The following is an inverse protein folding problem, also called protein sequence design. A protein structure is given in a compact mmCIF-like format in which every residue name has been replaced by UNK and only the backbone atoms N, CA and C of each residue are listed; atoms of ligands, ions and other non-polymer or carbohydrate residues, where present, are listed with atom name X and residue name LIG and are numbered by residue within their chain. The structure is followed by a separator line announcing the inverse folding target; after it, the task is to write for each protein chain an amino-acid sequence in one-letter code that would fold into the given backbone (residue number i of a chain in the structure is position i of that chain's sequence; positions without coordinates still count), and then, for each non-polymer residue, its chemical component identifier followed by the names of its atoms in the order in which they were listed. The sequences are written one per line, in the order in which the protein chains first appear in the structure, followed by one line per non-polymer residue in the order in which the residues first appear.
data_IF_792766294817
#
_entry.id   IF_792766294817
#
_cell.length_a   1.000
_cell.length_b   1.000
_cell.length_c   1.000
_cell.angle_alpha   90.00
_cell.angle_beta   90.00
_cell.angle_gamma   90.00
#
_symmetry.space_group_name_H-M   'P 1'
#
loop_
_entity.id
_entity.type
_entity.pdbx_description
1 polymer ?
#
# COMPACT_ATOMS: atom_id res chain seq x y z
N UNK A 1 -17.60 -71.26 0.83
CA UNK A 1 -16.21 -70.47 0.63
C UNK A 1 -17.06 -69.64 -0.62
N UNK A 2 -17.54 -68.61 -0.36
CA UNK A 2 -18.32 -67.80 -1.58
C UNK A 2 -17.86 -66.17 -0.77
N UNK A 3 -16.89 -65.63 -1.10
CA UNK A 3 -16.01 -64.33 -0.67
C UNK A 3 -14.83 -63.54 -1.36
N UNK A 4 -14.75 -64.13 -2.05
CA UNK A 4 -13.00 -63.72 -2.92
C UNK A 4 -13.13 -62.89 -3.71
N UNK A 5 -14.64 -63.10 -5.12
CA UNK A 5 -15.02 -62.05 -5.68
C UNK A 5 -15.04 -60.52 -5.41
N UNK A 6 -15.64 -60.12 -4.74
CA UNK A 6 -16.03 -59.17 -4.16
C UNK A 6 -15.30 -58.03 -3.93
N UNK A 7 -14.32 -58.10 -3.05
CA UNK A 7 -13.24 -57.19 -2.55
C UNK A 7 -12.30 -57.29 -3.85
N UNK A 8 -11.88 -58.23 -5.02
CA UNK A 8 -10.92 -57.80 -6.01
C UNK A 8 -12.19 -56.09 -6.93
N UNK A 9 -13.24 -56.79 -7.23
CA UNK A 9 -13.78 -55.46 -8.04
C UNK A 9 -14.07 -54.25 -6.92
N UNK A 10 -14.12 -54.03 -5.46
CA UNK A 10 -14.10 -52.91 -5.02
C UNK A 10 -12.13 -52.59 -4.59
N UNK A 11 -11.31 -53.10 -4.82
CA UNK A 11 -9.88 -52.88 -5.27
C UNK A 11 -9.79 -52.37 -6.42
N UNK A 12 -10.33 -52.99 -7.61
CA UNK A 12 -9.89 -52.28 -8.82
C UNK A 12 -10.97 -51.04 -8.86
N UNK A 13 -12.20 -51.28 -8.87
CA UNK A 13 -12.75 -49.73 -8.46
C UNK A 13 -11.94 -48.80 -7.70
N UNK A 14 -11.33 -48.71 -6.45
CA UNK A 14 -11.11 -48.12 -6.19
C UNK A 14 -9.67 -47.44 -6.63
N UNK A 15 -8.81 -48.56 -7.10
CA UNK A 15 -7.35 -48.08 -8.29
C UNK A 15 -8.00 -47.12 -9.45
N UNK A 16 -9.24 -47.56 -9.95
CA UNK A 16 -9.70 -46.30 -11.16
C UNK A 16 -9.79 -45.07 -10.78
N UNK A 17 -10.29 -44.89 -9.76
CA UNK A 17 -10.82 -43.54 -8.68
C UNK A 17 -9.68 -42.84 -8.25
N UNK A 18 -8.46 -43.33 -7.91
CA UNK A 18 -7.14 -42.57 -7.38
C UNK A 18 -6.60 -42.23 -9.20
N UNK A 19 -6.41 -43.24 -10.16
CA UNK A 19 -5.69 -42.68 -11.03
C UNK A 19 -6.45 -41.41 -11.90
N UNK A 20 -8.05 -41.56 -11.92
CA UNK A 20 -9.08 -40.30 -12.36
C UNK A 20 -8.94 -38.88 -11.86
N UNK A 21 -7.94 -39.20 -11.01
CA UNK A 21 -7.98 -37.75 -9.47
C UNK A 21 -6.89 -36.58 -11.12
N UNK A 22 -7.81 -35.99 -11.32
CA UNK A 22 -7.70 -34.81 -12.46
C UNK A 22 -7.25 -33.52 -11.33
N UNK A 23 -5.86 -33.55 -11.92
CA UNK A 23 -4.91 -32.34 -11.13
C UNK A 23 -5.90 -31.05 -12.26
N UNK A 24 -6.41 -30.52 -11.33
CA UNK A 24 -7.32 -29.48 -11.77
C UNK A 24 -5.99 -28.43 -12.01
N UNK A 25 -6.23 -27.52 -13.58
CA UNK A 25 -5.27 -27.02 -14.26
C UNK A 25 -5.39 -25.75 -12.98
N UNK A 26 -4.14 -25.49 -12.62
CA UNK A 26 -3.63 -24.33 -12.09
C UNK A 26 -4.49 -23.11 -12.87
N UNK A 27 -4.81 -22.11 -11.84
CA UNK A 27 -5.75 -20.97 -12.43
C UNK A 27 -4.58 -19.83 -13.06
N UNK A 28 -5.42 -19.52 -14.41
CA UNK A 28 -5.10 -18.40 -14.80
C UNK A 28 -4.13 -17.33 -13.99
N UNK A 29 -2.70 -16.88 -14.19
CA UNK A 29 -2.00 -16.09 -13.73
C UNK A 29 -3.15 -14.56 -13.73
N UNK A 30 -2.95 -14.01 -12.51
CA UNK A 30 -3.57 -12.27 -12.45
C UNK A 30 -2.97 -11.83 -13.33
N UNK A 31 -3.97 -11.09 -13.89
CA UNK A 31 -3.51 -9.39 -14.86
C UNK A 31 -2.02 -8.71 -14.38
N UNK A 32 -1.10 -8.95 -14.85
CA UNK A 32 0.02 -7.95 -14.57
C UNK A 32 -0.60 -6.60 -13.63
N UNK A 33 -0.26 -5.87 -12.73
CA UNK A 33 -0.23 -4.47 -12.26
C UNK A 33 0.63 -3.70 -13.53
N UNK A 34 -0.37 -2.66 -13.38
CA UNK A 34 -0.08 -1.22 -13.85
C UNK A 34 1.28 -0.72 -13.76
N UNK A 35 2.93 -0.60 -14.44
CA UNK A 35 3.63 -0.40 -13.88
C UNK A 35 3.29 1.38 -13.69
N UNK A 36 3.74 1.41 -12.13
CA UNK A 36 3.28 2.80 -11.95
C UNK A 36 5.05 3.65 -11.82
N UNK A 37 4.54 4.29 -12.08
CA UNK A 37 5.76 5.48 -12.84
C UNK A 37 6.61 5.63 -11.14
N UNK A 38 7.27 5.40 -9.94
CA UNK A 38 7.82 5.56 -8.94
C UNK A 38 9.02 7.03 -9.13
N UNK A 39 8.37 8.24 -8.54
CA UNK A 39 9.44 9.28 -8.54
C UNK A 39 9.81 8.75 -6.79
N UNK A 40 11.42 9.47 -6.84
CA UNK A 40 12.25 9.26 -5.79
C UNK A 40 12.94 10.95 -5.57
N UNK A 41 12.97 11.02 -4.45
CA UNK A 41 14.36 12.38 -4.25
C UNK A 41 15.56 11.38 -3.91
N UNK A 42 16.81 12.20 -4.19
CA UNK A 42 18.02 12.25 -3.36
C UNK A 42 17.75 11.87 -1.65
N UNK A 43 18.87 11.75 -1.30
CA UNK A 43 18.50 12.05 -0.07
C UNK A 43 19.61 13.53 -0.04
N UNK A 44 18.57 14.39 1.14
CA UNK A 44 19.23 15.40 1.45
C UNK A 44 19.13 15.87 2.64
N UNK A 45 19.79 16.82 3.10
CA UNK A 45 20.52 17.18 4.12
C UNK A 45 19.70 18.96 4.22
N UNK A 46 18.67 19.35 5.68
CA UNK A 46 18.44 20.47 5.49
C UNK A 46 19.27 21.53 5.78
N UNK A 47 19.57 22.72 4.75
CA UNK A 47 20.10 23.45 5.03
C UNK A 47 20.12 24.84 6.39
N UNK A 48 19.06 25.14 6.69
CA UNK A 48 18.51 25.35 8.10
C UNK A 48 17.00 24.90 8.48
N UNK A 49 16.97 24.70 9.90
CA UNK A 49 15.41 24.88 10.22
C UNK A 49 15.01 25.90 10.87
N UNK A 50 13.45 26.27 10.83
CA UNK A 50 12.93 27.30 10.83
C UNK A 50 11.63 27.04 12.43
N UNK A 51 10.77 27.62 12.78
CA UNK A 51 10.16 27.48 14.02
C UNK A 51 10.52 27.42 15.19
N UNK A 52 10.12 26.56 15.93
CA UNK A 52 10.40 27.27 17.90
C UNK A 52 10.65 25.64 18.36
N UNK A 53 11.17 25.91 19.50
CA UNK A 53 10.91 25.27 20.42
C UNK A 53 9.88 23.83 20.24
N UNK A 54 9.87 22.28 20.08
CA UNK A 54 9.10 21.78 19.86
C UNK A 54 7.82 22.00 19.05
N UNK A 55 8.42 22.38 17.59
CA UNK A 55 8.09 22.70 16.37
C UNK A 55 9.02 23.33 15.22
N UNK A 56 9.67 22.51 15.28
CA UNK A 56 10.89 23.28 14.43
C UNK A 56 10.40 22.08 12.62
N UNK A 57 10.64 23.12 11.32
CA UNK A 57 10.41 22.60 10.26
C UNK A 57 11.81 22.99 9.61
N UNK A 58 11.73 22.15 8.09
CA UNK A 58 12.19 22.83 6.85
C UNK A 58 11.30 22.55 5.54
N UNK A 59 11.61 23.10 4.67
CA UNK A 59 10.47 23.25 3.50
C UNK A 59 11.69 22.38 2.35
N UNK A 60 11.00 21.54 1.33
CA UNK A 60 11.75 21.55 0.27
C UNK A 60 11.30 21.36 -0.88
N UNK A 61 11.79 22.15 -2.14
CA UNK A 61 11.03 21.92 -3.42
C UNK A 61 11.13 20.26 -4.09
N UNK A 62 9.92 20.50 -4.25
CA UNK A 62 9.56 18.69 -4.38
C UNK A 62 8.76 18.96 -5.94
N UNK A 63 8.64 19.53 -7.06
CA UNK A 63 8.20 19.42 -8.35
C UNK A 63 7.40 18.27 -8.66
N UNK A 64 7.89 16.88 -8.13
CA UNK A 64 7.14 15.78 -8.57
C UNK A 64 6.16 15.61 -7.92
N UNK A 65 5.62 16.34 -7.38
CA UNK A 65 4.96 16.48 -5.98
C UNK A 65 3.66 17.34 -6.44
N UNK A 66 2.79 16.68 -7.70
CA UNK A 66 2.07 17.14 -8.42
C UNK A 66 0.41 17.36 -7.62
N UNK A 67 -0.15 17.93 -8.08
CA UNK A 67 -1.68 17.70 -7.82
C UNK A 67 -2.26 16.06 -7.74
N UNK A 68 -1.95 15.71 -8.72
CA UNK A 68 -2.52 14.43 -8.72
C UNK A 68 -1.91 13.23 -8.20
N UNK A 69 -0.31 13.44 -8.17
CA UNK A 69 0.03 12.45 -7.07
C UNK A 69 -0.06 13.10 -5.51
N UNK A 70 -0.61 14.13 -4.96
CA UNK A 70 -1.27 14.41 -3.59
C UNK A 70 -2.49 13.87 -3.50
N UNK A 71 -3.10 14.23 -4.60
CA UNK A 71 -4.82 13.57 -3.75
C UNK A 71 -5.46 12.34 -4.76
N UNK A 72 -4.35 11.96 -5.36
CA UNK A 72 -4.63 10.23 -5.75
C UNK A 72 -3.27 9.44 -5.39
N UNK A 73 -2.51 9.63 -4.89
CA UNK A 73 -1.55 9.08 -5.13
C UNK A 73 -1.21 8.47 -3.46
N UNK A 74 0.31 7.96 -3.34
CA UNK A 74 0.70 7.90 -2.18
C UNK A 74 2.45 8.49 -2.19
N UNK A 75 2.78 9.42 -1.41
CA UNK A 75 4.14 9.80 -0.63
C UNK A 75 4.19 9.29 0.23
N UNK A 76 5.54 8.28 0.49
CA UNK A 76 5.76 7.96 1.43
C UNK A 76 7.72 9.12 2.28
N UNK A 77 7.48 8.81 3.10
CA UNK A 77 8.85 9.88 3.36
C UNK A 77 9.56 9.11 3.98
N UNK A 78 10.71 9.52 4.47
CA UNK A 78 12.34 8.41 5.29
C UNK A 78 13.07 9.58 5.92
N UNK A 79 13.76 9.20 6.95
CA UNK A 79 14.49 9.76 7.74
C UNK A 79 15.93 8.90 8.25
N UNK A 80 17.52 9.81 8.07
CA UNK A 80 17.92 8.94 9.32
C UNK A 80 18.40 10.10 9.74
N UNK A 81 18.63 9.59 10.71
CA UNK A 81 19.29 10.62 12.05
C UNK A 81 20.62 10.25 12.78
N UNK A 82 21.50 11.04 12.59
CA UNK A 82 22.64 11.04 13.57
C UNK A 82 22.60 10.44 14.57
N UNK A 83 22.89 9.27 15.23
CA UNK A 83 22.81 9.21 17.34
C UNK A 83 21.37 8.58 17.39
N UNK A 84 20.67 7.31 16.47
CA UNK A 84 19.64 7.00 16.38
C UNK A 84 19.97 5.94 17.26
N UNK A 85 18.84 5.52 17.93
CA UNK A 85 19.30 4.07 19.64
C UNK A 85 19.84 2.74 18.71
N UNK A 86 19.11 2.19 17.80
CA UNK A 86 19.79 1.10 17.26
C UNK A 86 20.99 1.10 16.31
N UNK A 87 21.11 2.13 15.37
CA UNK A 87 22.41 2.03 14.58
C UNK A 87 22.31 3.41 14.31
N UNK A 88 23.59 3.86 14.33
CA UNK A 88 23.80 5.55 14.10
C UNK A 88 23.04 5.59 13.00
N UNK A 89 22.68 5.79 11.94
CA UNK A 89 22.04 6.33 10.84
C UNK A 89 20.79 4.82 10.18
N UNK A 90 20.18 4.42 11.49
CA UNK A 90 19.15 4.31 11.21
C UNK A 90 18.04 4.54 10.01
N UNK A 91 17.86 3.94 8.74
CA UNK A 91 16.24 4.58 8.01
C UNK A 91 15.46 4.34 8.82
N UNK A 92 14.21 5.18 8.88
CA UNK A 92 12.79 5.01 9.26
C UNK A 92 12.31 5.43 8.28
N UNK A 93 10.75 5.15 8.01
CA UNK A 93 9.60 5.43 7.69
C UNK A 93 8.88 6.78 8.68
N UNK A 94 8.69 7.81 7.95
CA UNK A 94 8.35 8.67 8.47
C UNK A 94 6.39 8.53 8.51
N UNK A 95 5.65 8.59 9.86
CA UNK A 95 6.40 9.22 11.09
C UNK A 95 6.89 8.15 11.77
N UNK A 96 8.01 8.87 12.60
CA UNK A 96 8.90 7.92 13.44
C UNK A 96 9.30 8.80 14.78
N UNK A 97 9.08 7.96 16.16
CA UNK A 97 10.14 8.31 17.14
C UNK A 97 11.44 8.33 17.59
N UNK A 98 12.34 8.97 17.07
CA UNK A 98 14.01 8.71 17.06
C UNK A 98 14.57 10.16 17.77
N UNK A 99 15.95 9.87 18.51
CA UNK A 99 16.40 10.73 19.30
C UNK A 99 15.66 11.59 20.27
N UNK A 100 14.50 10.77 20.95
CA UNK A 100 13.90 12.25 21.77
C UNK A 100 12.69 12.53 21.43
N UNK A 101 12.40 12.49 20.09
CA UNK A 101 11.57 13.64 19.59
C UNK A 101 10.69 12.68 18.76
N UNK A 102 9.21 13.38 17.86
CA UNK A 102 8.89 12.96 17.11
C UNK A 102 8.97 13.27 15.68
N UNK A 103 9.30 12.67 14.69
CA UNK A 103 9.76 13.29 13.10
C UNK A 103 8.05 13.02 11.95
N UNK A 104 8.06 13.88 11.53
CA UNK A 104 7.08 13.94 10.48
C UNK A 104 7.46 14.38 8.91
N UNK A 105 6.34 14.34 8.19
CA UNK A 105 6.29 15.49 7.08
C UNK A 105 4.76 15.55 6.63
N UNK A 106 4.82 16.97 6.44
CA UNK A 106 3.86 17.41 5.78
C UNK A 106 3.18 18.21 4.13
N UNK A 107 2.38 18.16 3.48
CA UNK A 107 2.35 18.60 2.41
C UNK A 107 1.74 19.89 2.02
N UNK A 108 2.60 21.24 2.84
CA UNK A 108 1.39 21.99 2.77
C UNK A 108 1.18 23.05 1.63
N UNK A 109 2.07 22.76 0.26
CA UNK A 109 0.97 23.00 -0.77
C UNK A 109 2.11 21.72 -1.61
N UNK A 110 1.55 22.22 -3.14
CA UNK A 110 1.80 21.32 -4.47
C UNK A 110 2.88 21.93 -4.80
N UNK A 111 4.08 20.76 -5.02
CA UNK A 111 5.49 20.87 -5.56
C UNK A 111 6.12 21.00 -4.49
N UNK A 112 5.78 21.01 -3.24
CA UNK A 112 6.51 21.33 -1.88
C UNK A 112 6.22 20.17 -0.63
N UNK A 113 6.94 19.73 0.05
CA UNK A 113 7.62 18.66 1.16
C UNK A 113 8.06 19.20 2.12
N UNK A 114 7.57 19.52 3.40
CA UNK A 114 7.91 19.60 4.83
C UNK A 114 8.44 18.87 5.83
N UNK A 115 9.61 18.58 6.20
CA UNK A 115 9.95 17.91 7.59
C UNK A 115 9.58 18.59 8.93
N UNK A 116 8.92 17.79 9.85
CA UNK A 116 9.02 18.53 10.71
C UNK A 116 9.77 17.79 11.98
N UNK A 117 10.27 18.15 13.23
CA UNK A 117 9.92 17.63 14.53
C UNK A 117 9.50 18.66 15.44
N UNK A 118 9.33 17.43 16.68
CA UNK A 118 9.12 17.67 17.97
C UNK A 118 10.32 18.37 18.81
N UNK A 119 11.42 18.23 18.65
CA UNK A 119 12.88 18.75 19.16
C UNK A 119 12.33 19.66 20.01
N UNK A 120 13.15 19.42 21.15
CA UNK A 120 12.65 20.69 22.46
C UNK A 120 14.10 21.68 21.89
N UNK A 121 15.59 20.94 21.18
CA UNK A 121 16.89 21.99 20.67
C UNK A 121 16.29 21.94 19.22
N UNK A 122 17.15 22.89 18.35
CA UNK A 122 16.40 22.61 17.13
C UNK A 122 17.38 21.47 17.18
N UNK A 123 17.53 20.33 15.74
CA UNK A 123 17.46 19.69 15.33
C UNK A 123 18.85 19.60 14.55
N UNK A 124 20.04 19.27 14.59
CA UNK A 124 20.76 19.24 13.64
C UNK A 124 20.54 19.24 12.50
N UNK A 125 21.36 20.22 11.82
CA UNK A 125 21.59 19.97 10.11
C UNK A 125 22.72 18.99 9.89
N UNK A 126 23.68 18.61 10.51
CA UNK A 126 24.62 18.02 9.90
C UNK A 126 24.32 16.64 10.82
N UNK A 127 24.68 15.14 9.46
CA UNK A 127 24.46 13.95 9.80
C UNK A 127 23.09 13.38 9.66
N UNK A 128 21.90 14.28 9.78
CA UNK A 128 20.71 14.19 9.16
C UNK A 128 19.98 14.11 7.66
N UNK A 129 20.05 13.09 7.84
CA UNK A 129 19.27 12.85 5.86
C UNK A 129 17.45 12.71 5.65
N UNK A 130 17.02 12.90 4.61
CA UNK A 130 15.50 12.70 4.50
C UNK A 130 15.75 12.25 2.92
N UNK A 131 14.41 12.06 2.47
CA UNK A 131 13.93 11.45 1.36
C UNK A 131 12.67 11.34 1.29
N UNK A 132 12.17 11.44 0.44
CA UNK A 132 10.70 11.23 0.15
C UNK A 132 10.68 10.32 -1.36
N UNK A 133 9.67 9.49 -1.64
CA UNK A 133 8.90 8.64 -2.53
C UNK A 133 7.69 9.19 -3.26
N UNK A 134 7.72 9.30 -4.31
CA UNK A 134 6.16 9.68 -4.64
C UNK A 134 5.65 9.03 -5.57
N UNK A 135 4.44 8.30 -5.49
CA UNK A 135 4.28 7.14 -6.46
C UNK A 135 2.16 7.77 -6.82
N UNK A 136 2.56 8.10 -8.23
CA UNK A 136 1.46 8.34 -8.69
C UNK A 136 0.22 7.27 -8.39
N UNK A 137 -0.68 7.67 -8.36
CA UNK A 137 -2.49 6.74 -8.31
C UNK A 137 -2.76 6.41 -10.11
N UNK A 138 -1.92 5.40 -10.01
CA UNK A 138 -2.46 5.29 -11.84
C UNK A 138 -3.81 4.16 -11.29
N UNK A 139 -4.32 4.24 -10.26
CA UNK A 139 -5.74 2.93 -10.14
C UNK A 139 -5.93 3.75 -9.11
N UNK A 140 -7.51 3.90 -9.26
CA UNK A 140 -8.58 4.38 -8.51
C UNK A 140 -7.96 3.34 -7.41
N UNK A 141 -7.32 2.82 -6.62
CA UNK A 141 -7.79 2.30 -5.32
C UNK A 141 -8.82 2.02 -4.89
N UNK A 142 -9.84 1.57 -5.21
CA UNK A 142 -10.86 1.51 -4.46
C UNK A 142 -11.80 3.20 -3.75
N UNK A 143 -12.16 3.28 -5.07
CA UNK A 143 -13.21 3.67 -4.67
C UNK A 143 -14.35 2.72 -3.73
N UNK A 144 -14.55 2.25 -2.67
CA UNK A 144 -15.47 1.28 -2.20
C UNK A 144 -16.14 0.73 -3.32
N UNK A 145 -16.64 -0.59 -3.84
CA UNK A 145 -17.24 -0.68 -4.44
C UNK A 145 -18.92 -0.62 -3.88
N UNK A 146 -18.96 0.53 -3.44
CA UNK A 146 -19.97 1.13 -4.47
C UNK A 146 -19.91 1.23 -5.71
N UNK A 147 -20.06 -0.05 -5.99
CA UNK A 147 -21.11 -0.17 -6.89
C UNK A 147 -21.38 0.86 -8.05
N UNK A 148 -21.42 0.70 -9.11
CA UNK A 148 -22.02 2.00 -10.31
C UNK A 148 -23.27 2.24 -9.97
N UNK A 149 -22.97 3.55 -9.43
CA UNK A 149 -24.13 4.08 -8.28
C UNK A 149 -25.67 3.95 -8.57
N UNK A 150 -26.11 3.01 -8.37
CA UNK A 150 -27.25 2.26 -8.47
C UNK A 150 -27.62 3.12 -7.72
N UNK A 151 -29.10 3.86 -7.54
CA UNK A 151 -29.63 4.34 -6.58
C UNK A 151 -30.51 3.26 -5.49
N UNK A 152 -31.07 3.36 -4.35
CA UNK A 152 -31.71 2.84 -3.48
C UNK A 152 -33.62 2.43 -4.44
N UNK A 153 -33.69 3.62 -4.79
CA UNK A 153 -34.68 3.25 -5.97
C UNK A 153 -34.34 2.59 -7.17
N UNK A 154 -33.41 2.65 -7.85
CA UNK A 154 -33.11 1.90 -8.59
C UNK A 154 -32.90 0.23 -8.46
N UNK A 155 -32.46 0.12 -7.30
CA UNK A 155 -32.43 -1.22 -6.89
C UNK A 155 -33.43 -2.12 -6.52
N UNK A 156 -34.28 -0.99 -6.01
CA UNK A 156 -35.86 -1.56 -5.33
C UNK A 156 -36.41 -2.12 -7.01
N UNK A 157 -36.18 -1.12 -8.01
CA UNK A 157 -36.79 -1.26 -9.23
C UNK A 157 -36.14 -2.82 -9.93
N UNK A 158 -35.29 -2.96 -9.92
CA UNK A 158 -34.32 -3.76 -10.61
C UNK A 158 -34.78 -5.57 -10.31
N UNK A 159 -34.86 -6.27 -11.18
CA UNK A 159 -35.31 -7.46 -12.36
C UNK A 159 -34.67 -8.34 -10.83
N UNK A 160 -35.03 -9.52 -10.60
CA UNK A 160 -34.19 -10.57 -9.48
C UNK A 160 -32.81 -11.10 -9.83
N UNK A 161 -32.79 -11.41 -11.45
CA UNK A 161 -31.81 -12.05 -12.05
C UNK A 161 -30.97 -11.18 -12.14
N UNK A 162 -31.45 -9.68 -12.01
CA UNK A 162 -30.02 -8.47 -12.71
C UNK A 162 -29.57 -8.17 -11.41
N UNK A 163 -30.23 -8.44 -10.19
CA UNK A 163 -30.24 -8.16 -8.81
C UNK A 163 -29.00 -9.08 -8.44
N UNK A 164 -29.26 -10.76 -8.73
CA UNK A 164 -28.08 -11.27 -8.53
C UNK A 164 -26.54 -11.49 -9.66
N UNK A 165 -26.64 -10.82 -10.67
CA UNK A 165 -25.90 -10.59 -11.36
C UNK A 165 -24.76 -9.30 -11.10
N UNK A 166 -25.85 -8.14 -10.57
CA UNK A 166 -25.18 -7.23 -10.34
C UNK A 166 -24.92 -8.02 -8.82
N UNK A 167 -24.81 -8.37 -8.20
CA UNK A 167 -23.45 -8.79 -7.00
C UNK A 167 -23.09 -9.89 -6.69
N UNK A 168 -22.88 -10.56 -7.97
CA UNK A 168 -22.33 -11.47 -8.35
C UNK A 168 -23.03 -12.95 -7.27
N UNK A 169 -23.90 -13.06 -7.15
CA UNK A 169 -25.03 -13.95 -6.31
C UNK A 169 -25.38 -15.27 -7.13
N UNK A 170 -24.87 -16.54 -7.30
CA UNK A 170 -25.52 -17.56 -7.58
C UNK A 170 -26.93 -18.01 -7.86
N UNK A 171 -27.65 -17.82 -9.46
CA UNK A 171 -28.93 -18.88 -9.50
C UNK A 171 -28.50 -19.88 -9.16
#
# INVERSE_FOLDING_TARGET
MKAKSSNLYLLIAFLMLVLAGCKGKDGDDGLDGLNATVYYSEWFTPSAWSGNAGDWYFGVNAPDLTADIVENGVILAYVSLNGDLYESNAVRPLPAYAVGANWSFLIPEYKTIEFTSDMISMPSTTGNLFRFIAIPGNTIALKSKSLNSITENELKNMPYKDVCKFFNIPE
#
